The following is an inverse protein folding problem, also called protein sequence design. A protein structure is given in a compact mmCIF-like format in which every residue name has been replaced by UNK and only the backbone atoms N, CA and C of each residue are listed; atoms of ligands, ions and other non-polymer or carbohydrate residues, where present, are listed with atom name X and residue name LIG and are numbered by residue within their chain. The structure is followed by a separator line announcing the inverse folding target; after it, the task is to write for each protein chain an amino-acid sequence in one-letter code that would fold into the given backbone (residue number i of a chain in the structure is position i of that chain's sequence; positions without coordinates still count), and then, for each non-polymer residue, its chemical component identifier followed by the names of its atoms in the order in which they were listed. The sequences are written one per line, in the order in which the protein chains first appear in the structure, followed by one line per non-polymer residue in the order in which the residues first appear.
data_IF_181198040430
#
_entry.id   IF_181198040430
#
_cell.length_a   1.000
_cell.length_b   1.000
_cell.length_c   1.000
_cell.angle_alpha   90.00
_cell.angle_beta   90.00
_cell.angle_gamma   90.00
#
_symmetry.space_group_name_H-M   'P 1'
#
loop_
_entity.id
_entity.type
_entity.pdbx_description
1 polymer ?
#
# COMPACT_ATOMS: atom_id res chain seq x y z
N UNK A 1 -29.68 2.70 1.99
CA UNK A 1 -29.20 1.69 1.63
C UNK A 1 -27.46 2.23 0.97
N UNK A 2 -26.59 2.25 1.48
CA UNK A 2 -25.55 2.61 0.26
C UNK A 2 -24.93 1.40 -0.06
N UNK A 3 -25.06 1.75 -1.64
CA UNK A 3 -23.66 0.28 -2.42
C UNK A 3 -23.06 1.17 -2.61
N UNK A 4 -21.84 0.68 -2.39
CA UNK A 4 -20.56 1.29 -2.75
C UNK A 4 -19.89 0.37 -3.93
N UNK A 5 -19.52 0.85 -4.72
CA UNK A 5 -18.87 -0.34 -6.00
C UNK A 5 -17.48 0.17 -5.73
N UNK A 6 -16.86 -0.69 -5.78
CA UNK A 6 -15.62 -0.97 -6.01
C UNK A 6 -15.02 -1.46 -6.79
N UNK A 7 -14.09 0.03 -7.79
CA UNK A 7 -13.28 -0.32 -9.06
C UNK A 7 -12.44 -1.39 -9.22
N UNK A 8 -12.31 -2.21 -10.24
CA UNK A 8 -11.60 -3.93 -9.82
C UNK A 8 -10.23 -3.20 -10.59
N UNK A 9 -9.27 -3.62 -10.01
CA UNK A 9 -7.61 -3.29 -10.13
C UNK A 9 -7.20 -1.93 -9.59
N UNK A 10 -6.86 -1.68 -8.15
CA UNK A 10 -5.39 -1.50 -7.79
C UNK A 10 -4.68 -1.47 -6.15
N UNK A 11 -4.03 -2.63 -6.02
CA UNK A 11 -3.41 -2.63 -4.70
C UNK A 11 -4.00 -1.68 -3.85
N UNK A 12 -5.01 -2.91 -2.93
CA UNK A 12 -5.61 -2.65 -1.89
C UNK A 12 -5.08 -3.44 -0.75
N UNK A 13 -4.89 -3.18 0.64
CA UNK A 13 -4.67 -3.50 1.76
C UNK A 13 -5.47 -3.85 2.52
N UNK A 14 -5.99 -4.76 3.26
CA UNK A 14 -6.69 -4.33 4.47
C UNK A 14 -5.49 -5.05 5.52
N UNK A 15 -5.82 -3.66 6.45
CA UNK A 15 -5.03 -3.80 7.89
C UNK A 15 -5.57 -4.41 8.70
N UNK A 16 -5.26 -5.23 9.54
CA UNK A 16 -5.62 -5.58 10.80
C UNK A 16 -6.88 -4.99 11.62
N UNK A 17 -6.55 -3.51 12.08
CA UNK A 17 -7.18 -2.80 12.55
C UNK A 17 -7.76 -1.49 12.11
N UNK A 18 -7.58 -1.03 10.86
CA UNK A 18 -7.63 0.42 10.27
C UNK A 18 -8.62 0.72 9.03
N UNK A 19 -9.18 -0.71 8.52
CA UNK A 19 -9.66 -1.47 7.70
C UNK A 19 -8.89 -1.13 6.02
N UNK A 20 -9.52 -1.16 5.25
CA UNK A 20 -9.00 -1.13 3.52
C UNK A 20 -7.70 -0.32 3.62
N UNK A 21 -7.13 0.02 3.10
CA UNK A 21 -6.76 1.08 2.35
C UNK A 21 -6.26 0.65 0.99
N UNK A 22 -6.02 1.69 0.35
CA UNK A 22 -5.63 1.96 -0.86
C UNK A 22 -4.49 2.50 -1.40
N UNK A 23 -4.01 1.23 -1.61
CA UNK A 23 -2.32 1.08 -1.95
C UNK A 23 -1.74 2.18 -3.18
N UNK A 24 -2.70 2.88 -4.20
CA UNK A 24 -2.66 3.51 -5.51
C UNK A 24 -2.61 4.59 -5.09
N UNK A 25 -3.21 4.94 -3.72
CA UNK A 25 -3.28 6.37 -3.03
C UNK A 25 -1.82 7.01 -2.13
N UNK A 26 -1.00 5.75 -2.50
CA UNK A 26 0.32 6.10 -1.67
C UNK A 26 1.46 6.51 -2.81
N UNK A 27 1.94 8.41 -2.15
CA UNK A 27 2.89 8.56 -3.22
C UNK A 27 4.38 7.69 -2.64
N UNK A 28 4.68 7.86 -1.45
CA UNK A 28 5.69 7.48 -0.84
C UNK A 28 5.50 6.63 0.64
N UNK A 29 6.10 5.33 0.49
CA UNK A 29 6.28 4.34 2.02
C UNK A 29 7.72 4.44 2.90
N UNK A 30 7.15 5.17 3.60
CA UNK A 30 8.57 5.17 4.63
C UNK A 30 8.57 4.31 5.97
N UNK A 31 9.58 3.38 6.02
CA UNK A 31 8.82 1.92 7.13
C UNK A 31 10.51 1.88 7.70
N UNK A 32 10.50 1.94 8.88
CA UNK A 32 11.08 1.26 9.71
C UNK A 32 11.18 -0.40 11.08
N UNK A 33 11.86 -0.79 11.11
CA UNK A 33 11.51 -2.12 11.59
C UNK A 33 11.56 -2.26 13.35
N UNK A 34 12.78 -1.72 13.45
CA UNK A 34 13.34 -1.56 14.76
C UNK A 34 13.67 0.02 15.28
N UNK A 35 13.15 -0.05 16.67
CA UNK A 35 12.78 -0.64 17.62
C UNK A 35 11.67 -1.86 17.60
N UNK A 36 10.57 -0.75 16.72
CA UNK A 36 8.85 -1.15 15.92
C UNK A 36 8.56 -0.98 15.15
N UNK A 37 7.64 -1.72 14.62
CA UNK A 37 7.33 -1.66 13.22
C UNK A 37 6.68 -0.45 12.98
N UNK A 38 7.28 0.13 12.12
CA UNK A 38 6.29 1.54 12.10
C UNK A 38 6.48 2.08 10.60
N UNK A 39 4.86 2.45 9.52
CA UNK A 39 4.98 2.70 8.63
C UNK A 39 4.61 4.06 8.37
N UNK A 40 5.44 5.26 7.80
CA UNK A 40 4.57 6.24 7.26
C UNK A 40 4.28 6.36 5.90
N UNK A 41 3.13 6.53 5.96
CA UNK A 41 2.41 7.03 4.26
C UNK A 41 2.21 8.10 4.02
N UNK A 42 2.88 8.48 2.91
CA UNK A 42 2.48 9.90 2.30
C UNK A 42 2.09 9.54 1.48
N UNK A 43 0.47 9.86 1.34
CA UNK A 43 -0.38 10.44 0.33
C UNK A 43 -0.43 10.99 -0.76
N UNK A 44 -1.15 10.97 -1.94
CA UNK A 44 -0.85 11.27 -3.29
C UNK A 44 -1.17 13.07 -3.05
N UNK A 45 -1.99 13.67 -2.32
CA UNK A 45 -2.17 14.81 -1.82
C UNK A 45 -1.54 15.29 -0.67
N UNK A 46 -0.40 14.96 -0.12
CA UNK A 46 1.09 14.97 0.32
C UNK A 46 0.01 15.05 1.90
N UNK A 47 -0.63 14.38 2.10
CA UNK A 47 -1.23 14.10 3.61
C UNK A 47 -0.06 12.95 4.16
N UNK A 48 0.25 12.82 5.75
CA UNK A 48 0.87 11.68 5.97
C UNK A 48 0.32 11.07 7.14
N UNK A 49 0.31 9.75 7.07
CA UNK A 49 0.21 9.09 8.13
C UNK A 49 0.57 8.20 8.45
N UNK A 50 0.62 8.01 10.04
CA UNK A 50 1.56 6.99 10.63
C UNK A 50 1.11 5.89 11.03
N UNK A 51 1.44 4.42 10.71
CA UNK A 51 0.99 3.21 10.87
C UNK A 51 1.73 2.21 11.93
N UNK A 52 1.65 1.71 12.42
CA UNK A 52 2.41 0.32 14.07
C UNK A 52 1.90 -0.84 14.33
N UNK A 53 3.01 -1.30 14.45
CA UNK A 53 2.62 -2.88 14.63
C UNK A 53 2.48 -3.56 13.64
N UNK A 54 1.24 -4.27 13.65
CA UNK A 54 1.15 -5.44 12.74
C UNK A 54 0.30 -4.77 11.44
N UNK A 55 -0.35 -3.65 11.69
CA UNK A 55 -0.66 -2.69 11.17
C UNK A 55 0.83 -2.09 9.61
N UNK A 56 1.79 -2.13 10.19
CA UNK A 56 3.07 -1.24 9.40
C UNK A 56 3.24 -2.34 9.05
N UNK A 57 3.53 -3.82 8.80
CA UNK A 57 3.96 -4.98 8.37
C UNK A 57 2.82 -5.55 7.32
N UNK A 58 2.06 -5.51 7.66
CA UNK A 58 0.70 -5.53 6.70
C UNK A 58 1.35 -4.56 5.59
N UNK A 59 1.27 -3.45 5.72
CA UNK A 59 1.16 -2.44 4.52
C UNK A 59 2.40 -2.72 3.75
N UNK A 60 3.76 -2.81 4.71
CA UNK A 60 5.42 -3.07 3.90
C UNK A 60 4.75 -4.67 3.13
N UNK A 61 4.19 -5.63 3.46
CA UNK A 61 3.98 -6.16 2.82
C UNK A 61 3.48 -6.62 1.31
N UNK A 62 2.38 -5.66 1.37
CA UNK A 62 1.33 -5.99 0.61
C UNK A 62 1.92 -5.10 -0.36
N UNK A 63 2.49 -3.53 -0.15
CA UNK A 63 3.20 -2.49 -0.56
C UNK A 63 4.31 -3.15 -1.60
N UNK A 64 5.33 -4.36 -0.98
CA UNK A 64 6.37 -4.84 -1.83
C UNK A 64 5.76 -5.73 -3.26
N UNK A 65 4.83 -6.58 -2.76
CA UNK A 65 3.48 -7.39 -3.96
C UNK A 65 3.83 -6.57 -4.49
N UNK A 66 3.05 -5.22 -4.71
CA UNK A 66 2.67 -4.51 -5.45
C UNK A 66 3.88 -3.87 -6.17
N UNK A 67 4.84 -3.37 -5.17
CA UNK A 67 5.96 -2.92 -6.35
C UNK A 67 6.52 -3.81 -7.50
N UNK A 68 6.60 -5.37 -7.18
CA UNK A 68 6.76 -6.68 -7.92
C UNK A 68 6.61 -6.61 -9.08
N UNK A 69 5.02 -6.89 -8.79
CA UNK A 69 3.61 -6.92 -10.16
C UNK A 69 4.13 -5.75 -10.82
N UNK A 70 4.05 -4.66 -10.21
CA UNK A 70 4.37 -3.41 -11.52
C UNK A 70 5.65 -3.46 -12.43
N UNK A 71 6.27 -4.04 -11.25
CA UNK A 71 8.18 -3.60 -12.19
C UNK A 71 8.08 -5.05 -13.00
N UNK A 72 7.58 -5.81 -12.71
CA UNK A 72 7.16 -7.36 -13.99
C UNK A 72 6.61 -7.04 -14.70
N UNK A 73 5.26 -6.05 -14.88
CA UNK A 73 4.37 -5.71 -15.85
C UNK A 73 4.96 -4.89 -17.00
N UNK A 74 5.57 -3.81 -16.07
CA UNK A 74 6.73 -3.01 -17.44
C UNK A 74 7.97 -3.88 -18.15
N UNK A 75 8.05 -5.00 -17.21
CA UNK A 75 9.14 -5.67 -18.12
C UNK A 75 8.66 -6.38 -19.00
N UNK A 76 7.36 -7.04 -19.08
CA UNK A 76 6.79 -7.56 -20.20
C UNK A 76 6.39 -6.53 -21.48
N UNK A 77 6.61 -5.31 -20.74
CA UNK A 77 5.48 -4.53 -21.93
C UNK A 77 6.59 -4.10 -22.92
N UNK A 78 8.26 -3.75 -22.42
CA UNK A 78 9.19 -3.34 -23.00
C UNK A 78 9.92 -4.81 -23.85
N UNK A 79 9.18 -5.46 -24.32
CA UNK A 79 9.68 -6.85 -24.76
C UNK A 79 8.95 -7.03 -26.20
N UNK A 80 7.98 -5.70 -27.08
CA UNK A 80 7.55 -5.86 -28.33
C UNK A 80 8.27 -4.53 -28.85
#
# INVERSE_FOLDING_TARGET
MHTIISTPSVFSCKTPTAGWLNLAQIRQLQFEEQPSPVAVVTWHNGDTQSFFGENATAIMANWQEAADRTCNDYRVKNRR
#
